data_IF_124311551896
#
_entry.id   IF_124311551896
#
_cell.length_a   1.000
_cell.length_b   1.000
_cell.length_c   1.000
_cell.angle_alpha   90.00
_cell.angle_beta   90.00
_cell.angle_gamma   90.00
#
_symmetry.space_group_name_H-M   'P 1'
#
loop_
_entity.id
_entity.type
_entity.pdbx_description
1 polymer ?
#
# COMPACT_ATOMS: atom_id res chain seq x y z
N UNK A 1 18.13 -36.92 25.18
CA UNK A 1 17.01 -36.00 25.10
C UNK A 1 17.05 -35.40 24.02
N UNK A 2 15.51 -35.42 23.48
CA UNK A 2 15.44 -34.57 22.06
C UNK A 2 13.71 -34.59 22.28
N UNK A 3 13.55 -33.29 21.92
CA UNK A 3 12.04 -32.41 22.19
C UNK A 3 11.31 -32.47 20.89
N UNK A 4 10.89 -32.98 20.35
CA UNK A 4 10.29 -32.52 18.83
C UNK A 4 8.83 -32.09 19.40
N UNK A 5 8.79 -30.48 19.04
CA UNK A 5 7.64 -30.01 18.99
C UNK A 5 6.81 -30.31 18.13
N UNK A 6 5.50 -30.18 18.23
CA UNK A 6 4.19 -30.45 17.54
C UNK A 6 4.73 -29.97 15.98
N UNK A 7 4.46 -30.79 14.70
CA UNK A 7 4.43 -29.64 13.50
C UNK A 7 3.49 -29.17 13.39
N UNK A 8 3.98 -27.89 12.85
CA UNK A 8 3.48 -26.72 12.45
C UNK A 8 2.05 -26.63 11.73
N UNK A 9 0.82 -26.11 12.02
CA UNK A 9 -0.29 -26.70 11.38
C UNK A 9 0.04 -26.18 10.04
N UNK A 10 -0.46 -27.60 9.19
CA UNK A 10 -0.82 -27.42 7.68
C UNK A 10 -1.83 -26.39 7.49
N UNK A 11 -1.68 -25.26 7.08
CA UNK A 11 -2.36 -24.16 6.05
C UNK A 11 -3.66 -25.12 5.11
N UNK A 12 -4.63 -25.99 5.38
CA UNK A 12 -5.39 -26.27 4.48
C UNK A 12 -5.45 -25.36 3.04
N UNK A 13 -5.19 -25.96 1.79
CA UNK A 13 -5.69 -26.21 0.39
C UNK A 13 -6.33 -25.17 0.17
N UNK A 14 -5.42 -23.93 -0.43
CA UNK A 14 -6.33 -22.70 -1.18
C UNK A 14 -6.98 -22.83 -2.32
N UNK A 15 -8.30 -23.28 -2.67
CA UNK A 15 -8.34 -23.61 -3.87
C UNK A 15 -7.52 -22.80 -5.18
N UNK A 16 -7.57 -23.42 -6.06
CA UNK A 16 -6.38 -22.51 -7.20
C UNK A 16 -7.45 -22.03 -8.15
N UNK A 17 -6.77 -20.62 -7.38
CA UNK A 17 -7.46 -19.66 -8.72
C UNK A 17 -6.60 -19.32 -10.15
N UNK A 18 -7.53 -19.00 -11.12
CA UNK A 18 -7.26 -20.03 -12.32
C UNK A 18 -5.92 -18.84 -12.57
N UNK A 19 -4.96 -19.45 -13.08
CA UNK A 19 -3.83 -18.78 -13.15
C UNK A 19 -3.89 -17.88 -14.91
N UNK A 20 -4.75 -16.73 -14.62
CA UNK A 20 -4.54 -15.94 -15.26
C UNK A 20 -3.17 -15.13 -15.42
N UNK A 21 -2.35 -15.08 -16.35
CA UNK A 21 -0.79 -14.55 -16.55
C UNK A 21 -0.79 -13.54 -15.86
N UNK A 22 -0.72 -13.74 -14.41
CA UNK A 22 -0.64 -12.04 -13.71
C UNK A 22 0.62 -11.47 -14.25
N UNK A 23 0.54 -9.99 -14.91
CA UNK A 23 1.41 -9.16 -15.02
C UNK A 23 2.03 -8.70 -13.64
N UNK A 24 3.22 -9.20 -13.16
CA UNK A 24 3.81 -9.02 -12.24
C UNK A 24 5.40 -8.44 -12.28
N UNK A 25 5.40 -7.15 -11.35
CA UNK A 25 7.34 -6.76 -11.35
C UNK A 25 7.88 -7.04 -9.83
N UNK A 26 8.78 -8.03 -9.92
CA UNK A 26 9.41 -8.13 -8.89
C UNK A 26 10.63 -7.77 -8.92
N UNK A 27 10.89 -7.13 -7.72
CA UNK A 27 12.11 -6.80 -7.06
C UNK A 27 13.19 -7.68 -6.02
N UNK A 28 14.38 -8.03 -6.32
CA UNK A 28 15.01 -8.70 -5.50
C UNK A 28 15.42 -8.18 -3.81
N UNK A 29 14.96 -7.33 -4.07
CA UNK A 29 15.38 -6.83 -2.00
C UNK A 29 14.21 -6.11 -1.56
N UNK A 30 14.39 -5.29 -0.57
CA UNK A 30 13.67 -4.45 -0.24
C UNK A 30 14.01 -2.95 -0.08
N UNK A 31 13.07 -2.13 -0.95
CA UNK A 31 13.07 -0.91 -1.25
C UNK A 31 13.80 0.13 -0.26
N UNK A 32 14.98 0.38 -0.74
CA UNK A 32 15.52 1.83 -0.01
C UNK A 32 14.64 3.32 0.25
N UNK A 33 14.03 3.53 -0.65
CA UNK A 33 13.43 5.19 -0.96
C UNK A 33 12.34 4.71 -1.31
N UNK A 34 11.44 5.93 -1.50
CA UNK A 34 9.77 5.90 -2.22
C UNK A 34 9.79 5.38 -3.22
N UNK A 35 10.70 6.11 -3.66
CA UNK A 35 10.69 6.08 -5.67
C UNK A 35 11.02 4.04 -5.99
N UNK A 36 11.51 3.80 -5.07
CA UNK A 36 11.52 2.23 -4.95
C UNK A 36 10.72 1.43 -4.91
N UNK A 37 9.70 2.22 -3.75
CA UNK A 37 8.94 0.99 -3.20
C UNK A 37 7.51 0.54 -4.14
N UNK A 38 6.74 -0.02 -3.85
CA UNK A 38 5.65 -0.63 -4.32
C UNK A 38 4.14 -0.02 -3.92
N UNK A 39 3.73 0.69 -5.67
CA UNK A 39 2.54 1.95 -4.84
C UNK A 39 0.52 0.74 -4.97
N UNK A 40 0.25 0.61 -3.90
CA UNK A 40 -1.07 -0.15 -3.93
C UNK A 40 -2.25 1.65 -3.54
N UNK A 41 -3.28 0.85 -3.99
CA UNK A 41 -4.16 1.64 -3.81
C UNK A 41 -5.49 1.57 -5.06
N UNK A 42 -6.87 2.20 -4.02
CA UNK A 42 -8.13 1.50 -4.65
C UNK A 42 -8.81 2.82 -4.91
N UNK A 43 -8.34 3.79 -5.30
CA UNK A 43 -8.87 4.79 -5.73
C UNK A 43 -8.92 6.10 -4.45
N UNK A 44 -9.58 5.65 -3.60
CA UNK A 44 -9.77 6.28 -2.06
C UNK A 44 -8.69 6.37 -1.23
N UNK A 45 -8.17 5.33 -0.66
CA UNK A 45 -7.12 5.28 -0.25
C UNK A 45 -5.65 4.30 -0.71
N UNK A 46 -4.21 4.95 -0.58
CA UNK A 46 -3.41 4.17 -1.09
C UNK A 46 -2.36 4.09 -0.03
N UNK A 47 -1.01 3.09 -0.32
CA UNK A 47 -0.31 2.79 0.18
C UNK A 47 1.13 2.17 -0.10
N UNK A 48 2.06 2.51 0.32
CA UNK A 48 3.60 2.21 -0.38
C UNK A 48 4.03 0.97 0.61
N UNK A 49 4.23 0.39 -0.12
CA UNK A 49 4.99 -1.37 0.49
C UNK A 49 6.56 -0.68 -0.04
N UNK A 50 7.73 -1.01 1.56
CA UNK A 50 8.75 -1.07 1.17
C UNK A 50 9.59 -2.85 0.81
N UNK A 51 8.83 -3.82 1.67
CA UNK A 51 9.38 -4.89 1.76
C UNK A 51 10.49 -5.13 2.36
N UNK A 52 10.47 -5.07 3.88
CA UNK A 52 11.28 -4.79 4.85
C UNK A 52 11.05 -6.64 5.45
N UNK A 53 11.89 -6.91 6.22
CA UNK A 53 12.01 -8.00 6.70
C UNK A 53 11.55 -8.34 8.17
N UNK A 54 12.15 -7.36 8.98
CA UNK A 54 11.79 -7.27 10.32
C UNK A 54 11.23 -6.50 11.08
N UNK A 55 11.04 -5.27 10.40
CA UNK A 55 9.80 -4.28 10.79
C UNK A 55 9.78 -3.23 9.24
N UNK A 56 7.91 -3.72 8.85
CA UNK A 56 7.32 -2.68 7.58
C UNK A 56 6.73 -1.36 8.42
N UNK A 57 6.92 -0.57 7.76
CA UNK A 57 6.33 0.85 7.27
C UNK A 57 5.65 1.23 6.46
N UNK A 58 4.42 1.92 6.51
CA UNK A 58 3.94 1.83 4.97
C UNK A 58 3.49 3.49 5.27
N UNK A 59 3.70 4.39 4.04
CA UNK A 59 3.26 5.49 4.00
C UNK A 59 1.78 5.43 3.39
N UNK A 60 0.95 6.02 4.20
CA UNK A 60 -0.42 6.50 3.63
C UNK A 60 -0.79 7.61 3.22
N UNK A 61 -1.81 7.04 2.01
CA UNK A 61 -2.86 8.82 1.21
C UNK A 61 -3.81 8.37 1.18
N UNK A 62 -4.32 9.16 1.72
CA UNK A 62 -5.98 9.34 1.52
C UNK A 62 -6.56 10.19 0.28
N UNK A 63 -7.11 10.36 -0.67
CA UNK A 63 -7.67 10.73 -2.21
C UNK A 63 -8.30 12.69 -1.75
N UNK A 64 -8.82 12.63 -0.32
CA UNK A 64 -9.33 13.44 0.18
C UNK A 64 -8.56 14.21 1.07
N UNK A 65 -7.42 13.96 1.51
CA UNK A 65 -6.51 14.63 2.69
C UNK A 65 -6.10 15.67 1.86
N UNK A 66 -6.50 16.62 1.90
CA UNK A 66 -6.17 18.19 1.44
C UNK A 66 -6.21 19.29 2.64
N UNK A 67 -5.07 20.17 1.99
CA UNK A 67 -5.23 21.31 3.35
C UNK A 67 -5.96 22.44 2.47
N UNK A 68 -6.21 23.43 3.30
CA UNK A 68 -7.29 24.81 2.60
C UNK A 68 -8.29 23.87 3.19
N UNK A 69 -9.72 25.22 2.45
CA UNK A 69 -10.92 24.82 2.54
C UNK A 69 -12.07 25.61 1.64
N UNK A 70 -13.05 25.82 1.41
CA UNK A 70 -14.24 26.18 0.52
C UNK A 70 -13.45 28.24 1.09
N UNK A 71 -12.61 28.45 -0.36
CA UNK A 71 -12.57 30.19 -0.51
C UNK A 71 -13.48 30.75 -1.26
N UNK A 72 -14.92 31.65 -0.16
CA UNK A 72 -15.24 32.50 -0.93
C UNK A 72 -14.38 33.43 -2.04
N UNK A 73 -14.56 33.29 -3.24
CA UNK A 73 -14.13 33.99 -4.27
C UNK A 73 -14.90 35.15 -4.41
N UNK A 74 -15.49 36.28 -3.65
CA UNK A 74 -16.13 37.20 -3.65
C UNK A 74 -15.33 37.90 -4.61
N UNK A 75 -16.14 38.45 -5.74
CA UNK A 75 -15.77 39.18 -6.80
C UNK A 75 -15.24 40.98 -6.01
N UNK A 76 -14.41 41.62 -5.65
CA UNK A 76 -14.21 42.25 -5.16
C UNK A 76 -15.23 43.22 -6.03
N UNK A 77 -16.20 44.01 -5.31
CA UNK A 77 -16.86 44.75 -5.91
C UNK A 77 -16.30 45.92 -7.02
N UNK A 78 -16.82 45.83 -8.41
CA UNK A 78 -16.39 46.87 -9.03
C UNK A 78 -17.43 47.80 -8.82
N UNK A 79 -17.45 48.76 -7.76
CA UNK A 79 -17.92 50.29 -7.75
C UNK A 79 -17.23 50.97 -8.75
N UNK A 80 -18.31 51.28 -10.14
CA UNK A 80 -18.03 52.33 -10.77
C UNK A 80 -19.68 52.81 -11.06
#
# INVERSE_FOLDING_TARGET
>A
MKVHGPPCATLDEETPVPETSATRIELSGAARTFTDAFLLGNGALGATVYGRGEREDFDLNADTLWSGGPTQRTPSGGGG
#
